data_IF_848224385733
#
_entry.id   IF_848224385733
#
_cell.length_a   1.000
_cell.length_b   1.000
_cell.length_c   1.000
_cell.angle_alpha   90.00
_cell.angle_beta   90.00
_cell.angle_gamma   90.00
#
_symmetry.space_group_name_H-M   'P 1'
#
loop_
_entity.id
_entity.type
_entity.pdbx_description
1 polymer ?
#
# COMPACT_ATOMS: atom_id res chain seq x y z
N UNK A 1 7.53 -4.75 -11.07
CA UNK A 1 6.88 -5.44 -11.74
C UNK A 1 5.10 -4.89 -11.40
N UNK A 2 4.86 -4.53 -12.56
CA UNK A 2 3.20 -3.48 -12.63
C UNK A 2 2.20 -4.41 -13.36
N UNK A 3 2.39 -5.34 -13.67
CA UNK A 3 1.89 -6.46 -14.51
C UNK A 3 0.06 -6.61 -13.19
N UNK A 4 -0.55 -6.96 -14.40
CA UNK A 4 -1.97 -7.19 -13.37
C UNK A 4 -2.00 -8.54 -12.40
N UNK A 5 -1.15 -9.52 -12.44
CA UNK A 5 -0.87 -10.95 -11.57
C UNK A 5 -0.63 -10.10 -10.60
N UNK A 6 0.82 -9.32 -10.29
CA UNK A 6 1.73 -9.04 -9.92
C UNK A 6 0.80 -7.92 -8.54
N UNK A 7 -0.16 -6.86 -9.29
CA UNK A 7 -0.71 -5.90 -8.84
C UNK A 7 -2.02 -7.19 -7.68
N UNK A 8 -2.49 -7.90 -8.64
CA UNK A 8 -3.84 -8.68 -7.34
C UNK A 8 -3.29 -9.37 -6.49
N UNK A 9 -1.97 -9.80 -7.13
CA UNK A 9 -1.34 -10.64 -5.40
C UNK A 9 -1.02 -9.64 -4.11
N UNK A 10 -0.50 -8.41 -4.74
CA UNK A 10 -0.31 -7.31 -3.94
C UNK A 10 -1.60 -7.08 -3.01
N UNK A 11 -2.67 -6.54 -3.40
CA UNK A 11 -3.80 -6.20 -3.12
C UNK A 11 -4.43 -7.36 -2.43
N UNK A 12 -4.32 -8.88 -2.48
CA UNK A 12 -5.32 -10.06 -1.94
C UNK A 12 -4.41 -10.16 -0.60
N UNK A 13 -2.70 -9.99 -0.50
CA UNK A 13 -2.08 -10.00 0.49
C UNK A 13 -2.06 -8.41 1.71
N UNK A 14 -2.34 -7.71 1.10
CA UNK A 14 -2.94 -6.15 2.00
C UNK A 14 -4.15 -6.32 2.35
N UNK A 15 -5.44 -7.02 1.52
CA UNK A 15 -6.68 -7.46 2.66
C UNK A 15 -6.56 -8.55 3.50
N UNK A 16 -5.84 -9.54 3.13
CA UNK A 16 -5.02 -10.70 4.55
C UNK A 16 -4.30 -10.11 5.99
N UNK A 17 -3.76 -8.74 5.67
CA UNK A 17 -3.09 -7.85 6.04
C UNK A 17 -4.38 -7.50 7.31
N UNK A 18 -4.87 -7.03 6.76
CA UNK A 18 -5.83 -6.00 7.46
C UNK A 18 -7.80 -7.05 7.93
N UNK A 19 -7.61 -7.69 7.49
CA UNK A 19 -7.71 -9.12 8.25
C UNK A 19 -7.63 -9.55 9.02
N UNK A 20 -6.31 -9.68 9.31
CA UNK A 20 -5.78 -10.15 10.49
C UNK A 20 -5.63 -9.03 11.48
N UNK A 21 -5.98 -7.82 11.17
CA UNK A 21 -6.00 -6.68 12.40
C UNK A 21 -7.30 -6.16 12.58
N UNK A 22 -8.43 -7.38 12.53
CA UNK A 22 -9.69 -7.08 12.52
C UNK A 22 -10.49 -6.68 11.34
N UNK A 23 -9.95 -6.00 10.06
CA UNK A 23 -10.58 -5.41 9.12
C UNK A 23 -10.68 -6.43 8.23
N UNK A 24 -12.00 -6.95 7.94
CA UNK A 24 -12.45 -7.60 7.46
C UNK A 24 -13.42 -7.45 5.98
N UNK A 25 -13.85 -6.18 6.09
CA UNK A 25 -14.08 -5.75 4.57
C UNK A 25 -13.54 -4.56 4.32
N UNK A 26 -12.93 -4.47 2.61
CA UNK A 26 -12.58 -3.29 1.96
C UNK A 26 -13.74 -2.92 1.04
N UNK A 27 -13.93 -1.83 1.45
CA UNK A 27 -15.41 -0.84 0.43
C UNK A 27 -14.62 -0.52 -0.77
N UNK A 28 -13.58 -0.02 -0.97
CA UNK A 28 -13.01 0.89 -1.68
C UNK A 28 -11.37 0.38 -2.36
N UNK A 29 -11.17 0.26 -3.28
CA UNK A 29 -10.10 0.26 -3.75
C UNK A 29 -8.98 1.74 -5.04
N UNK A 30 -8.56 2.00 -4.58
CA UNK A 30 -8.48 3.59 -5.07
C UNK A 30 -7.09 2.88 -5.78
N UNK A 31 -6.56 3.47 -7.47
CA UNK A 31 -5.45 3.29 -7.87
C UNK A 31 -5.88 4.55 -8.99
N UNK A 32 -4.51 4.26 -9.73
CA UNK A 32 -4.68 5.48 -10.71
C UNK A 32 -5.31 4.43 -12.17
N UNK A 33 -5.12 5.46 -13.59
CA UNK A 33 -5.50 4.68 -14.34
C UNK A 33 -4.95 3.89 -15.23
N UNK A 34 -3.66 3.15 -14.98
CA UNK A 34 -2.74 1.98 -15.50
C UNK A 34 -3.65 1.60 -16.51
N UNK A 35 -2.99 0.36 -17.04
CA UNK A 35 -3.75 -0.63 -17.23
C UNK A 35 -3.72 -1.73 -16.31
N UNK A 36 -2.93 -1.97 -15.93
CA UNK A 36 -3.12 -3.08 -15.26
C UNK A 36 -3.76 -3.32 -14.03
N UNK A 37 -4.62 -1.74 -13.44
CA UNK A 37 -5.65 -1.75 -12.76
C UNK A 37 -7.23 -1.65 -13.56
N UNK A 38 -6.73 -0.37 -14.57
CA UNK A 38 -8.36 -0.81 -15.29
C UNK A 38 -8.66 -1.97 -16.03
N UNK A 39 -8.02 -2.73 -16.85
CA UNK A 39 -8.12 -3.37 -17.54
C UNK A 39 -7.67 -5.03 -17.13
N UNK A 40 -6.88 -5.14 -16.26
CA UNK A 40 -6.27 -6.27 -15.95
C UNK A 40 -7.07 -6.87 -15.01
N UNK A 41 -7.32 -8.30 -16.05
CA UNK A 41 -8.44 -9.20 -15.85
C UNK A 41 -7.82 -9.69 -14.49
N UNK A 42 -7.14 -9.70 -13.92
CA UNK A 42 -6.87 -10.57 -12.28
C UNK A 42 -6.62 -9.60 -11.20
N UNK A 43 -6.71 -8.50 -11.83
CA UNK A 43 -6.82 -6.97 -10.18
C UNK A 43 -8.08 -6.89 -10.17
N UNK A 44 -8.98 -6.92 -11.84
CA UNK A 44 -10.28 -6.68 -11.69
C UNK A 44 -11.08 -7.88 -10.83
N UNK A 45 -10.87 -9.07 -10.91
CA UNK A 45 -11.33 -10.48 -10.19
C UNK A 45 -11.11 -10.09 -9.05
N UNK A 46 -10.02 -9.96 -8.19
CA UNK A 46 -9.51 -9.92 -6.70
C UNK A 46 -10.45 -8.45 -6.26
N UNK A 47 -10.32 -7.73 -6.67
CA UNK A 47 -11.15 -6.82 -6.39
C UNK A 47 -12.97 -7.35 -6.20
N UNK A 48 -13.59 -7.68 -7.04
CA UNK A 48 -14.38 -8.32 -7.10
C UNK A 48 -15.06 -9.10 -5.82
N UNK A 49 -13.83 -10.59 -6.21
CA UNK A 49 -13.98 -11.14 -4.81
C UNK A 49 -13.69 -10.54 -3.37
N UNK A 50 -13.49 -9.10 -3.44
CA UNK A 50 -13.09 -8.53 -1.85
C UNK A 50 -14.44 -8.13 -1.60
N UNK A 51 -15.23 -8.28 -3.00
CA UNK A 51 -16.50 -7.49 -2.39
C UNK A 51 -16.45 -5.64 -2.78
N UNK A 52 -15.31 -5.44 -2.94
CA UNK A 52 -14.93 -4.20 -2.98
C UNK A 52 -15.25 -3.37 -4.30
N UNK A 53 -15.16 -1.90 -4.45
CA UNK A 53 -15.53 -1.03 -5.45
C UNK A 53 -14.18 -0.70 -5.84
N UNK A 54 -13.87 -0.62 -7.11
CA UNK A 54 -12.64 0.21 -7.62
C UNK A 54 -13.18 1.56 -7.94
N UNK A 55 -12.37 2.35 -7.56
CA UNK A 55 -12.59 3.84 -7.66
C UNK A 55 -10.87 4.23 -8.10
N UNK A 56 -11.25 5.55 -9.93
CA UNK A 56 -10.24 5.59 -10.37
C UNK A 56 -9.79 6.76 -10.20
N UNK A 57 -8.74 7.70 -10.03
CA UNK A 57 -8.48 8.81 -10.08
C UNK A 57 -9.10 9.53 -11.14
N UNK A 58 -9.35 10.89 -11.05
CA UNK A 58 -9.80 11.53 -12.55
C UNK A 58 -8.78 11.83 -13.23
N UNK A 59 -8.82 11.61 -14.62
CA UNK A 59 -7.60 11.45 -15.64
C UNK A 59 -6.86 13.20 -15.52
N UNK A 60 -6.01 13.25 -15.57
CA UNK A 60 -4.74 14.24 -15.17
C UNK A 60 -4.90 14.77 -13.99
N UNK A 61 -5.61 14.39 -12.96
CA UNK A 61 -5.81 14.93 -11.51
C UNK A 61 -4.45 13.59 -10.91
N UNK A 62 -3.27 13.94 -11.27
CA UNK A 62 -2.17 12.88 -10.02
C UNK A 62 -2.51 13.33 -8.66
N UNK A 63 -2.74 14.72 -8.19
CA UNK A 63 -3.25 14.89 -6.70
C UNK A 63 -4.25 13.84 -5.88
N UNK A 64 -5.00 13.53 -6.89
CA UNK A 64 -6.01 12.31 -6.15
C UNK A 64 -5.78 11.08 -5.50
N UNK A 65 -4.10 10.94 -5.96
CA UNK A 65 -3.14 9.74 -5.27
C UNK A 65 -1.91 10.19 -4.34
N UNK A 66 -2.01 11.18 -3.67
CA UNK A 66 -1.28 12.14 -3.13
C UNK A 66 -0.51 11.25 -1.84
N UNK A 67 -1.25 10.53 -1.52
CA UNK A 67 -0.84 9.96 -0.22
C UNK A 67 -0.01 8.44 -0.27
N UNK A 68 0.00 8.05 -1.06
CA UNK A 68 0.28 6.50 -1.69
C UNK A 68 2.01 7.11 -2.64
N UNK A 69 2.04 8.76 -3.03
CA UNK A 69 2.85 8.99 -3.46
C UNK A 69 4.03 9.88 -2.70
N UNK A 70 3.44 10.57 -1.58
CA UNK A 70 3.57 10.90 -0.47
C UNK A 70 4.57 9.98 0.52
N UNK A 71 4.02 8.65 0.63
CA UNK A 71 4.28 7.57 1.09
C UNK A 71 5.78 6.99 0.17
N UNK A 72 5.36 6.30 -0.73
CA UNK A 72 6.61 6.29 -1.65
C UNK A 72 8.06 7.15 -1.77
N UNK A 73 7.80 8.66 -1.27
CA UNK A 73 8.94 9.03 -1.37
C UNK A 73 9.36 9.36 -0.11
N UNK A 74 8.48 9.10 1.31
CA UNK A 74 9.31 8.55 2.27
C UNK A 74 9.92 6.80 2.74
N UNK A 75 9.23 5.99 1.62
CA UNK A 75 10.19 5.13 1.56
C UNK A 75 11.09 4.52 0.88
N UNK A 76 11.62 5.77 -0.61
CA UNK A 76 12.67 5.92 -0.72
C UNK A 76 14.08 6.53 -0.02
N UNK A 77 13.32 7.48 0.78
CA UNK A 77 14.56 8.40 1.48
C UNK A 77 14.65 7.42 2.89
N UNK A 78 14.17 6.69 3.26
CA UNK A 78 13.89 5.93 5.20
C UNK A 78 14.54 4.29 4.63
N UNK A 79 14.01 4.38 3.29
CA UNK A 79 14.89 2.53 3.48
C UNK A 79 15.54 2.41 2.04
N UNK A 80 14.93 2.44 0.77
CA UNK A 80 15.77 2.15 -0.28
C UNK A 80 17.28 2.88 -0.31
N UNK A 81 17.40 4.08 0.28
CA UNK A 81 18.28 4.94 -0.12
C UNK A 81 18.75 5.53 1.09
N UNK A 82 18.53 5.03 2.26
CA UNK A 82 19.48 5.61 3.48
C UNK A 82 20.56 5.41 3.32
N UNK A 83 20.85 4.21 3.18
CA UNK A 83 22.13 3.33 3.33
C UNK A 83 22.52 2.97 2.04
N UNK A 84 23.74 2.53 1.48
CA UNK A 84 24.35 1.86 0.54
C UNK A 84 24.15 0.67 0.72
N UNK A 85 23.17 -0.41 -0.06
CA UNK A 85 23.24 -1.93 0.06
C UNK A 85 23.84 -2.44 -0.89
N UNK A 86 24.95 -3.77 -0.86
CA UNK A 86 26.12 -4.21 -1.84
C UNK A 86 24.99 -4.84 -2.65
N UNK A 87 23.58 -5.40 -2.16
CA UNK A 87 23.11 -6.25 -3.11
C UNK A 87 21.26 -6.16 -3.23
N UNK A 88 20.56 -6.18 -3.47
CA UNK A 88 19.17 -6.36 -3.38
C UNK A 88 18.42 -6.92 -2.94
N UNK A 89 19.13 -7.95 -2.45
CA UNK A 89 18.43 -9.09 -1.27
C UNK A 89 18.62 -8.17 0.01
N UNK A 90 19.81 -7.69 0.11
CA UNK A 90 20.01 -6.98 1.33
C UNK A 90 19.05 -5.85 1.85
N UNK A 91 19.01 -5.18 0.85
CA UNK A 91 17.60 -3.83 0.55
C UNK A 91 16.73 -4.55 0.84
N UNK A 92 15.91 -6.12 0.00
CA UNK A 92 15.04 -6.71 0.75
C UNK A 92 14.53 -7.03 2.04
N UNK A 93 15.80 -7.81 2.40
CA UNK A 93 15.70 -8.06 3.99
C UNK A 93 15.40 -6.65 4.56
N UNK A 94 15.89 -5.59 4.75
CA UNK A 94 16.20 -4.22 5.49
C UNK A 94 14.43 -3.71 5.30
N UNK A 95 13.62 -4.50 4.37
CA UNK A 95 12.23 -3.45 3.99
C UNK A 95 11.17 -4.23 5.15
N UNK A 96 10.98 -5.47 5.60
CA UNK A 96 10.17 -5.75 6.40
C UNK A 96 10.62 -5.53 8.00
N UNK A 97 11.45 -5.17 8.49
CA UNK A 97 11.97 -4.18 9.76
C UNK A 97 11.51 -2.59 9.45
N UNK A 98 11.40 -2.16 8.54
CA UNK A 98 11.82 -0.81 8.28
C UNK A 98 9.72 -0.41 8.35
N UNK A 99 9.11 -1.47 7.66
CA UNK A 99 8.35 -1.51 7.59
C UNK A 99 7.20 -1.67 8.69
N UNK A 100 8.02 -2.33 9.75
CA UNK A 100 7.32 -2.75 10.86
C UNK A 100 7.66 -1.26 11.79
N UNK A 101 8.55 -1.01 12.18
CA UNK A 101 9.14 0.11 12.29
C UNK A 101 8.32 1.89 12.01
N UNK A 102 7.94 1.85 11.11
CA UNK A 102 6.86 2.77 10.42
C UNK A 102 5.64 2.25 10.79
N UNK A 103 4.63 1.59 10.45
CA UNK A 103 3.73 0.70 11.39
C UNK A 103 3.72 1.18 12.48
N UNK A 104 4.43 0.44 13.71
CA UNK A 104 4.13 0.56 14.34
C UNK A 104 4.60 1.72 15.80
N UNK A 105 5.75 2.25 14.71
CA UNK A 105 6.50 3.38 15.75
C UNK A 105 6.59 4.63 15.00
N UNK A 106 6.45 5.09 14.25
CA UNK A 106 6.86 5.96 13.48
C UNK A 106 5.49 6.93 13.80
N UNK A 107 5.68 8.26 14.08
CA UNK A 107 4.73 8.64 14.83
C UNK A 107 4.54 9.60 13.39
N UNK A 108 3.07 10.12 13.40
CA UNK A 108 2.97 11.39 12.49
C UNK A 108 1.16 12.30 13.32
N UNK A 109 1.63 13.26 12.25
CA UNK A 109 1.22 14.51 12.98
C UNK A 109 -0.06 14.13 12.73
N UNK A 110 -0.52 14.11 11.21
CA UNK A 110 -2.31 13.44 11.08
C UNK A 110 -2.74 12.42 12.01
N UNK A 111 -2.46 11.85 12.37
CA UNK A 111 -2.55 10.70 13.73
C UNK A 111 -2.60 11.48 15.13
N UNK A 112 -2.15 12.75 15.26
CA UNK A 112 -1.89 12.66 16.78
C UNK A 112 -0.86 12.54 17.32
N UNK A 113 0.04 12.63 16.44
CA UNK A 113 1.43 11.94 16.93
C UNK A 113 1.54 10.22 17.03
N UNK A 114 0.82 10.12 16.79
CA UNK A 114 0.73 8.21 16.61
C UNK A 114 1.03 7.64 15.58
N UNK A 115 1.26 6.07 15.47
CA UNK A 115 1.80 5.36 14.26
C UNK A 115 0.65 5.15 13.54
N UNK A 116 0.64 4.73 12.41
CA UNK A 116 -0.46 4.07 11.41
C UNK A 116 -1.33 2.87 12.36
N UNK A 117 -0.83 1.93 12.77
CA UNK A 117 -1.28 1.00 13.08
C UNK A 117 -2.20 1.32 14.22
N UNK A 118 -2.22 2.44 15.07
CA UNK A 118 -3.28 3.01 15.85
C UNK A 118 -4.68 3.09 15.25
N UNK A 119 -4.86 3.42 13.90
CA UNK A 119 -5.58 3.19 13.05
C UNK A 119 -6.40 2.08 12.85
N UNK A 120 -5.88 1.04 13.10
CA UNK A 120 -6.25 -0.30 12.86
C UNK A 120 -6.48 -1.01 14.24
N UNK A 121 -6.75 -0.06 15.74
CA UNK A 121 -6.96 -0.46 16.91
C UNK A 121 -8.65 -0.25 16.90
N UNK A 122 -9.59 -1.26 17.35
CA UNK A 122 -10.53 -1.27 17.28
C UNK A 122 -10.80 -0.55 18.62
N UNK A 123 -11.44 0.80 18.69
CA UNK A 123 -11.99 1.55 20.05
C UNK A 123 -12.93 0.87 21.05
#
# INVERSE_FOLDING_TARGET
DETAPTCAAFLARAAAYFAGHGITRIERVMTDNAFAYRHGAAFIAVVADLGARQKFIRPHCPWQNGKVERFNRTLQAEWAYRQPFTTNQQRRDALAPWLEQYNTQRRHTALGGQPPISRLSPT
#
